data_IF_651775642550
#
_entry.id   IF_651775642550
#
_cell.length_a   1.000
_cell.length_b   1.000
_cell.length_c   1.000
_cell.angle_alpha   90.00
_cell.angle_beta   90.00
_cell.angle_gamma   90.00
#
_symmetry.space_group_name_H-M   'P 1'
#
loop_
_entity.id
_entity.type
_entity.pdbx_description
1 polymer ?
#
# COMPACT_ATOMS: atom_id res chain seq x y z
N UNK A 1 53.43 36.94 -72.20
CA UNK A 1 52.79 36.29 -71.76
C UNK A 1 53.04 36.67 -69.88
N UNK A 2 52.42 37.53 -69.37
CA UNK A 2 52.00 37.44 -67.72
C UNK A 2 53.65 37.54 -66.51
N UNK A 3 53.74 38.41 -66.02
CA UNK A 3 54.12 39.33 -65.08
C UNK A 3 53.44 38.92 -63.73
N UNK A 4 53.64 37.92 -62.82
CA UNK A 4 53.88 38.23 -61.03
C UNK A 4 52.13 38.27 -60.40
N UNK A 5 52.21 37.17 -59.40
CA UNK A 5 51.60 37.92 -58.51
C UNK A 5 52.35 37.04 -56.93
N UNK A 6 53.08 37.25 -56.00
CA UNK A 6 53.60 36.73 -55.03
C UNK A 6 53.25 36.11 -53.92
N UNK A 7 53.57 34.81 -53.52
CA UNK A 7 53.09 34.31 -52.34
C UNK A 7 52.41 34.64 -51.03
N UNK A 8 51.09 34.15 -50.95
CA UNK A 8 50.24 34.35 -49.23
C UNK A 8 50.83 33.09 -48.58
N UNK A 9 50.94 33.62 -47.32
CA UNK A 9 51.76 32.75 -45.94
C UNK A 9 50.48 32.23 -45.58
N UNK A 10 50.46 30.89 -44.77
CA UNK A 10 49.30 30.46 -44.43
C UNK A 10 48.97 31.02 -42.76
N UNK A 11 48.28 31.62 -42.89
CA UNK A 11 47.42 32.02 -41.46
C UNK A 11 46.84 30.59 -41.01
N UNK A 12 46.96 30.14 -40.80
CA UNK A 12 46.44 28.80 -39.97
C UNK A 12 47.03 28.35 -38.83
N UNK A 13 46.31 29.34 -37.54
CA UNK A 13 46.93 28.74 -36.30
C UNK A 13 45.98 29.75 -35.44
N UNK A 14 45.67 30.93 -35.50
CA UNK A 14 44.92 32.00 -34.08
C UNK A 14 43.06 31.74 -34.60
N UNK A 15 42.52 31.22 -35.53
CA UNK A 15 41.18 30.73 -35.51
C UNK A 15 40.43 29.76 -35.37
N UNK A 16 40.91 28.76 -35.25
CA UNK A 16 40.55 27.42 -34.42
C UNK A 16 40.74 27.27 -33.18
N UNK A 17 41.75 27.82 -32.22
CA UNK A 17 42.12 28.07 -30.92
C UNK A 17 40.78 29.02 -30.63
N UNK A 18 40.88 30.37 -31.20
CA UNK A 18 39.49 31.03 -30.78
C UNK A 18 38.33 30.58 -30.87
N UNK A 19 37.71 29.82 -31.40
CA UNK A 19 36.73 29.54 -32.19
C UNK A 19 36.44 28.38 -31.12
N UNK A 20 37.35 27.47 -30.52
CA UNK A 20 37.24 26.62 -29.51
C UNK A 20 37.49 27.27 -28.15
N UNK A 21 37.70 27.89 -28.02
CA UNK A 21 37.92 29.03 -26.45
C UNK A 21 36.31 29.48 -26.48
N UNK A 22 36.12 30.50 -27.56
CA UNK A 22 34.63 30.74 -27.76
C UNK A 22 33.53 29.75 -27.48
N UNK A 23 33.76 28.75 -28.27
CA UNK A 23 32.52 27.80 -28.20
C UNK A 23 32.78 26.97 -26.69
N UNK A 24 34.27 26.99 -25.91
CA UNK A 24 33.65 26.41 -24.49
C UNK A 24 33.38 27.20 -23.19
N UNK A 25 33.53 28.53 -23.61
CA UNK A 25 33.01 29.84 -22.80
C UNK A 25 32.06 29.88 -23.16
N UNK A 26 30.99 29.32 -24.34
CA UNK A 26 29.91 29.76 -24.11
C UNK A 26 29.08 28.36 -24.00
N UNK A 27 29.52 27.24 -23.97
CA UNK A 27 28.77 25.64 -23.59
C UNK A 27 28.92 26.25 -21.66
N UNK A 28 30.01 26.65 -21.30
CA UNK A 28 30.46 27.35 -20.11
C UNK A 28 29.01 27.80 -19.17
N UNK A 29 29.20 28.99 -19.79
CA UNK A 29 28.15 29.76 -19.79
C UNK A 29 26.42 29.25 -19.85
N UNK A 30 25.99 28.53 -20.79
CA UNK A 30 24.81 27.87 -20.80
C UNK A 30 25.09 26.64 -19.62
N UNK A 31 25.82 26.03 -19.32
CA UNK A 31 25.52 24.93 -18.14
C UNK A 31 25.27 25.76 -17.03
N UNK A 32 26.10 26.78 -16.99
CA UNK A 32 26.14 27.93 -15.46
C UNK A 32 24.54 28.44 -15.69
N UNK A 33 23.89 29.36 -16.73
CA UNK A 33 22.71 29.55 -16.48
C UNK A 33 21.22 28.43 -16.33
N UNK A 34 21.62 27.17 -17.17
CA UNK A 34 21.07 25.81 -16.66
C UNK A 34 20.85 25.40 -15.04
N UNK A 35 21.98 25.66 -14.83
CA UNK A 35 22.48 25.26 -13.13
C UNK A 35 21.64 26.70 -12.35
N UNK A 36 21.44 27.70 -12.67
CA UNK A 36 20.87 28.55 -11.96
C UNK A 36 19.76 28.81 -12.13
N UNK A 37 19.17 28.39 -13.15
CA UNK A 37 17.61 28.43 -13.57
C UNK A 37 17.17 27.15 -12.47
N UNK A 38 17.77 25.69 -12.53
CA UNK A 38 17.69 24.39 -11.74
C UNK A 38 17.06 24.91 -10.35
N UNK A 39 18.33 25.58 -9.84
CA UNK A 39 18.60 26.54 -8.83
C UNK A 39 17.42 26.82 -8.26
N UNK A 40 16.87 27.92 -8.87
CA UNK A 40 15.88 29.26 -8.95
C UNK A 40 14.48 27.89 -8.72
N UNK A 41 14.54 27.01 -9.46
CA UNK A 41 13.39 26.33 -9.63
C UNK A 41 13.16 25.76 -8.25
N UNK A 42 13.88 24.96 -7.83
CA UNK A 42 14.04 24.36 -6.02
C UNK A 42 13.40 25.79 -5.39
N UNK A 43 14.60 27.22 -5.58
CA UNK A 43 13.90 28.00 -4.30
C UNK A 43 12.63 28.53 -4.48
N UNK A 44 12.31 28.63 -5.96
CA UNK A 44 11.06 29.10 -5.65
C UNK A 44 9.88 28.26 -6.19
N UNK A 45 10.08 26.90 -5.51
CA UNK A 45 8.82 25.81 -5.76
C UNK A 45 8.10 25.81 -4.19
N UNK A 46 6.92 25.69 -4.41
CA UNK A 46 5.97 26.00 -3.55
C UNK A 46 5.01 24.39 -3.58
N UNK A 47 4.24 24.11 -2.93
CA UNK A 47 3.52 23.17 -2.46
C UNK A 47 2.27 23.96 -2.38
N UNK A 48 1.24 23.28 -3.01
CA UNK A 48 -0.32 23.93 -3.40
C UNK A 48 -0.96 22.76 -3.10
N UNK A 49 -1.66 22.60 -2.16
CA UNK A 49 -2.79 21.35 -1.95
C UNK A 49 -3.99 22.36 -2.38
N UNK A 50 -5.12 21.31 -2.94
CA UNK A 50 -6.63 22.20 -2.46
C UNK A 50 -6.70 22.79 -1.78
N UNK A 51 -7.09 23.59 -1.50
CA UNK A 51 -7.40 24.56 -0.65
C UNK A 51 -9.45 24.47 -0.26
N UNK A 52 -9.84 23.62 0.45
CA UNK A 52 -11.24 23.59 0.14
C UNK A 52 -11.83 25.22 0.75
N UNK A 53 -12.75 25.34 -0.09
CA UNK A 53 -13.66 26.82 0.60
C UNK A 53 -14.62 27.07 1.54
N UNK A 54 -14.34 25.65 2.15
CA UNK A 54 -14.90 25.70 3.95
C UNK A 54 -13.75 24.22 4.68
N UNK A 55 -13.09 25.26 5.53
CA UNK A 55 -12.41 23.87 6.26
C UNK A 55 -12.94 23.60 7.33
N UNK A 56 -12.50 22.25 7.37
CA UNK A 56 -13.08 21.75 9.12
C UNK A 56 -11.84 21.44 9.65
N UNK A 57 -11.41 22.31 10.80
CA UNK A 57 -10.03 22.67 11.34
C UNK A 57 -9.63 21.17 12.05
N UNK A 58 -8.58 20.86 11.68
CA UNK A 58 -7.64 19.82 12.46
C UNK A 58 -6.70 20.25 12.98
N UNK A 59 -6.32 20.99 13.94
CA UNK A 59 -5.75 21.76 14.40
C UNK A 59 -4.83 20.84 15.35
N UNK A 60 -4.87 19.74 15.94
CA UNK A 60 -3.78 18.94 16.36
C UNK A 60 -3.37 18.21 15.75
N UNK A 61 -3.62 17.75 14.55
CA UNK A 61 -3.28 17.13 13.42
C UNK A 61 -2.07 17.93 12.62
N UNK A 62 -2.24 19.52 12.51
CA UNK A 62 -1.64 20.72 11.94
C UNK A 62 -0.36 20.41 12.53
N UNK A 63 -0.35 20.49 14.23
CA UNK A 63 0.34 20.99 15.15
C UNK A 63 1.09 20.01 15.20
N UNK A 64 1.07 18.46 15.22
CA UNK A 64 1.76 17.62 15.20
C UNK A 64 2.52 17.54 14.16
N UNK A 65 1.63 17.54 12.69
CA UNK A 65 2.68 17.46 11.63
C UNK A 65 3.70 18.57 11.85
N UNK A 66 3.56 20.09 12.10
CA UNK A 66 4.73 20.97 12.13
C UNK A 66 5.21 20.78 12.79
N UNK A 67 5.73 19.85 14.39
CA UNK A 67 6.84 19.56 14.95
C UNK A 67 7.55 18.29 13.82
N UNK A 68 7.13 17.42 13.14
CA UNK A 68 7.64 16.89 12.25
C UNK A 68 8.34 17.66 11.05
N UNK A 69 7.85 18.48 10.53
CA UNK A 69 8.96 19.87 9.80
C UNK A 69 9.98 20.00 10.55
N UNK A 70 10.40 19.88 11.69
CA UNK A 70 11.83 20.23 12.11
C UNK A 70 12.75 19.62 11.42
N UNK A 71 13.86 20.76 11.06
CA UNK A 71 14.58 20.29 10.16
C UNK A 71 15.89 20.21 10.76
N UNK A 72 16.40 20.44 11.67
CA UNK A 72 17.22 19.80 12.13
C UNK A 72 16.98 17.48 12.32
N UNK A 73 16.05 17.74 12.41
CA UNK A 73 15.87 16.19 12.29
C UNK A 73 15.82 15.69 10.78
N UNK A 74 16.32 14.86 10.31
CA UNK A 74 17.03 14.63 9.05
C UNK A 74 15.70 13.21 8.81
N UNK A 75 15.51 12.65 9.53
CA UNK A 75 14.15 11.19 9.42
C UNK A 75 13.37 12.18 8.43
N UNK A 76 13.45 11.08 6.98
CA UNK A 76 12.45 10.98 6.27
C UNK A 76 10.86 11.00 6.72
N UNK A 77 9.47 12.23 6.36
CA UNK A 77 8.50 11.78 6.96
C UNK A 77 7.62 11.05 6.79
N UNK A 78 6.59 9.95 6.84
CA UNK A 78 5.91 9.39 5.88
C UNK A 78 4.28 10.31 6.77
N UNK A 79 3.64 10.31 5.66
CA UNK A 79 2.59 10.86 6.17
C UNK A 79 1.69 9.83 4.84
N UNK A 80 0.73 8.97 5.94
CA UNK A 80 -0.23 8.03 5.64
C UNK A 80 -1.96 8.12 6.10
N UNK A 81 -2.73 7.60 5.51
CA UNK A 81 -3.87 7.54 6.33
C UNK A 81 -4.98 7.18 4.95
N UNK A 82 -6.31 7.33 5.14
CA UNK A 82 -7.40 6.24 4.47
C UNK A 82 -6.99 7.38 3.13
N UNK A 83 -8.05 6.98 2.03
CA UNK A 83 -8.37 8.24 0.86
C UNK A 83 -8.94 9.13 1.66
N UNK A 84 -8.53 10.19 0.90
CA UNK A 84 -9.50 11.50 1.25
C UNK A 84 -9.80 11.78 2.86
N UNK A 85 -8.91 11.02 3.66
CA UNK A 85 -8.95 12.02 5.22
C UNK A 85 -8.25 13.24 5.08
N UNK A 86 -7.54 14.12 4.02
CA UNK A 86 -7.24 15.58 4.08
C UNK A 86 -5.84 15.56 4.33
N UNK A 87 -4.99 14.32 3.89
CA UNK A 87 -3.73 14.66 4.55
C UNK A 87 -2.52 15.73 3.47
N UNK A 88 -3.31 15.77 2.32
CA UNK A 88 -2.32 17.24 1.52
C UNK A 88 -2.86 17.85 2.03
N UNK A 89 -3.94 18.61 2.26
CA UNK A 89 -4.22 19.43 2.85
C UNK A 89 -3.90 19.90 4.36
N UNK A 90 -3.63 18.98 5.60
CA UNK A 90 -3.05 19.24 6.77
C UNK A 90 -1.55 19.63 6.63
N UNK A 91 -1.11 19.04 5.38
CA UNK A 91 0.70 19.59 5.26
C UNK A 91 0.81 20.72 4.92
N UNK A 92 0.02 21.07 3.88
CA UNK A 92 -0.18 22.55 3.36
C UNK A 92 -0.21 23.40 4.68
N UNK A 93 -1.36 23.44 5.58
CA UNK A 93 -1.25 23.89 7.03
C UNK A 93 -0.40 23.86 7.82
N UNK A 94 0.37 23.28 7.69
CA UNK A 94 1.60 22.88 8.77
C UNK A 94 2.97 23.78 8.08
N UNK A 95 2.77 23.58 6.83
CA UNK A 95 3.99 24.12 6.17
C UNK A 95 3.99 25.67 6.38
N UNK A 96 2.52 26.64 6.37
CA UNK A 96 1.97 27.64 6.08
C UNK A 96 2.52 27.95 7.90
N UNK A 97 2.09 27.30 9.02
CA UNK A 97 1.94 27.64 9.89
C UNK A 97 3.60 27.49 10.58
N UNK A 98 4.75 26.67 9.72
CA UNK A 98 6.07 26.76 9.79
C UNK A 98 6.80 27.93 9.14
N UNK A 99 6.09 28.64 8.43
CA UNK A 99 6.28 29.54 7.96
C UNK A 99 7.48 29.39 6.46
N UNK A 100 6.78 27.78 5.96
CA UNK A 100 7.66 27.34 4.78
C UNK A 100 6.65 27.63 3.60
N UNK A 101 7.24 28.74 2.34
CA UNK A 101 6.27 29.50 1.49
C UNK A 101 7.24 28.97 0.03
N UNK A 102 8.20 28.75 0.10
CA UNK A 102 9.26 28.53 -0.86
C UNK A 102 9.89 27.27 -0.36
N UNK A 103 10.71 27.12 -1.93
CA UNK A 103 12.28 25.61 -1.24
C UNK A 103 11.13 24.31 -0.98
N UNK A 104 9.57 24.13 -1.62
CA UNK A 104 9.45 22.82 -1.78
C UNK A 104 8.49 21.86 -3.22
N UNK A 105 9.68 21.30 -3.23
CA UNK A 105 9.55 20.52 -4.57
C UNK A 105 8.16 19.56 -4.57
N UNK A 106 7.02 19.64 -5.30
CA UNK A 106 6.14 18.63 -5.21
C UNK A 106 6.35 17.95 -6.14
N UNK A 107 7.12 16.71 -5.94
CA UNK A 107 6.22 15.36 -7.12
C UNK A 107 5.54 14.46 -6.74
N UNK A 108 4.56 14.69 -7.68
CA UNK A 108 3.29 13.75 -7.88
C UNK A 108 3.97 12.36 -8.71
N UNK A 109 3.29 11.10 -8.40
CA UNK A 109 3.91 9.75 -8.94
C UNK A 109 2.74 9.64 -9.60
N UNK A 110 2.22 9.59 -10.00
CA UNK A 110 0.83 9.61 -11.34
C UNK A 110 0.84 8.23 -12.06
N UNK A 111 1.85 7.23 -11.87
CA UNK A 111 1.35 5.93 -12.61
C UNK A 111 2.37 5.01 -12.31
N UNK A 112 2.20 4.00 -12.26
CA UNK A 112 3.05 2.80 -11.94
C UNK A 112 4.24 2.60 -12.33
N UNK A 113 4.71 2.75 -13.05
CA UNK A 113 5.89 3.06 -13.97
C UNK A 113 7.21 4.30 -13.49
N UNK A 114 6.70 5.02 -12.38
CA UNK A 114 6.97 6.43 -12.56
C UNK A 114 8.35 6.05 -11.30
N UNK A 115 9.45 6.35 -11.63
CA UNK A 115 10.70 6.52 -10.69
C UNK A 115 11.01 8.02 -9.62
N UNK A 116 10.58 8.26 -8.77
CA UNK A 116 10.78 9.10 -7.78
C UNK A 116 12.19 10.36 -8.09
N UNK A 117 12.98 9.43 -8.54
CA UNK A 117 14.15 10.49 -9.31
C UNK A 117 14.03 10.76 -10.34
N UNK A 118 13.54 10.09 -11.21
CA UNK A 118 13.65 10.56 -12.53
C UNK A 118 12.56 11.61 -12.75
N UNK A 119 11.55 11.61 -11.79
CA UNK A 119 10.51 12.53 -11.88
C UNK A 119 11.10 13.74 -11.39
N UNK A 120 11.60 13.56 -10.30
CA UNK A 120 12.18 15.16 -9.59
C UNK A 120 13.17 15.58 -10.55
N UNK A 121 13.81 14.61 -11.18
CA UNK A 121 15.11 15.32 -12.52
C UNK A 121 14.33 16.43 -13.57
N UNK A 122 12.57 15.35 -13.80
CA UNK A 122 12.33 16.32 -14.48
C UNK A 122 11.31 17.48 -14.08
N UNK A 123 10.66 17.30 -12.84
CA UNK A 123 10.88 18.85 -12.51
C UNK A 123 11.58 19.61 -12.13
N UNK A 124 12.56 19.46 -12.01
CA UNK A 124 13.96 20.56 -12.14
C UNK A 124 13.87 20.59 -13.51
N UNK A 125 13.74 20.09 -14.61
CA UNK A 125 14.43 20.13 -15.67
C UNK A 125 15.92 19.77 -16.00
N UNK A 126 16.19 18.93 -15.13
CA UNK A 126 17.77 18.33 -14.94
C UNK A 126 18.11 16.89 -16.25
N UNK A 127 18.86 16.50 -16.56
CA UNK A 127 19.44 16.04 -17.60
C UNK A 127 19.98 14.39 -16.96
N UNK A 128 19.60 14.68 -15.80
CA UNK A 128 20.28 13.49 -14.53
C UNK A 128 20.36 13.85 -13.04
N UNK A 129 20.68 12.65 -12.16
CA UNK A 129 20.57 12.56 -10.70
C UNK A 129 21.71 13.36 -10.76
N UNK A 130 23.08 13.95 -11.00
CA UNK A 130 24.40 15.02 -10.58
C UNK A 130 24.03 16.27 -10.64
N UNK A 131 23.21 16.65 -11.98
CA UNK A 131 22.75 18.10 -11.74
C UNK A 131 21.42 18.62 -11.03
N UNK A 132 20.30 17.60 -10.69
CA UNK A 132 19.16 17.96 -9.82
C UNK A 132 20.03 17.79 -8.31
N UNK A 133 20.98 16.89 -8.02
CA UNK A 133 21.63 17.25 -6.29
C UNK A 133 22.60 18.04 -6.39
N UNK A 134 23.16 18.45 -7.35
CA UNK A 134 24.00 19.63 -7.16
C UNK A 134 23.07 21.52 -7.01
N UNK A 135 21.82 21.26 -8.06
CA UNK A 135 20.60 21.72 -7.80
C UNK A 135 20.28 22.18 -6.39
N UNK A 136 19.99 20.99 -5.40
CA UNK A 136 19.44 20.78 -4.18
C UNK A 136 20.11 21.84 -3.40
N UNK A 137 21.83 21.09 -3.25
CA UNK A 137 22.35 21.67 -2.27
C UNK A 137 23.23 22.97 -2.82
N UNK A 138 22.65 23.66 -4.10
CA UNK A 138 22.94 25.02 -4.34
C UNK A 138 21.42 25.64 -3.27
N UNK A 139 20.78 25.35 -3.72
CA UNK A 139 19.19 25.52 -2.94
C UNK A 139 19.15 26.08 -1.94
N UNK A 140 19.91 24.85 -0.89
CA UNK A 140 19.82 24.77 0.24
C UNK A 140 20.91 25.50 1.06
N UNK A 141 21.98 25.96 0.35
CA UNK A 141 23.04 27.25 1.20
C UNK A 141 22.49 28.58 0.91
N UNK A 142 21.26 28.41 -0.01
CA UNK A 142 20.42 30.45 -0.42
C UNK A 142 19.47 30.04 0.67
N UNK A 143 18.93 28.90 0.78
CA UNK A 143 17.26 28.67 1.73
C UNK A 143 18.09 29.16 3.14
N UNK A 144 19.28 28.87 3.33
CA UNK A 144 20.51 28.47 4.79
C UNK A 144 19.26 26.94 5.37
N UNK A 145 18.72 26.51 4.47
CA UNK A 145 18.16 25.20 5.35
C UNK A 145 17.69 24.32 4.12
N UNK A 146 17.87 22.71 4.45
CA UNK A 146 17.30 21.57 3.50
C UNK A 146 16.21 22.20 2.47
N UNK A 147 16.06 22.09 1.38
CA UNK A 147 15.18 22.21 0.70
C UNK A 147 13.73 20.84 0.98
N UNK A 148 12.70 21.21 0.57
CA UNK A 148 11.60 19.82 1.43
C UNK A 148 11.53 19.51 0.06
N UNK A 149 11.09 18.60 -0.35
CA UNK A 149 11.04 17.35 -1.48
C UNK A 149 9.62 16.73 -1.09
N UNK A 150 8.11 16.93 -1.53
CA UNK A 150 7.44 16.06 -1.13
C UNK A 150 6.87 15.08 -2.43
N UNK A 151 6.86 13.74 -1.84
CA UNK A 151 6.43 12.50 -2.81
C UNK A 151 5.06 12.17 -2.70
N UNK A 152 4.41 12.47 -3.54
CA UNK A 152 3.06 12.03 -3.13
C UNK A 152 2.80 10.97 -4.37
N UNK A 153 2.20 9.88 -3.44
CA UNK A 153 1.64 8.85 -4.20
C UNK A 153 0.11 8.79 -4.06
N UNK A 154 -0.74 9.02 -5.37
CA UNK A 154 -1.75 9.01 -5.40
C UNK A 154 -2.49 7.46 -5.29
N UNK A 155 -4.11 7.37 -5.18
CA UNK A 155 -4.21 6.13 -5.02
C UNK A 155 -4.49 5.41 -5.87
N UNK A 156 -4.44 5.82 -7.46
CA UNK A 156 -4.47 4.59 -8.34
C UNK A 156 -2.96 4.44 -8.97
N UNK A 157 -2.08 4.69 -7.76
CA UNK A 157 -0.83 3.65 -8.04
C UNK A 157 -1.09 2.91 -7.53
N UNK A 158 -0.78 1.91 -7.83
CA UNK A 158 -0.58 0.19 -7.17
C UNK A 158 0.82 -0.08 -7.11
N UNK A 159 1.39 0.12 -8.25
CA UNK A 159 2.82 -0.61 -7.92
C UNK A 159 3.83 -0.24 -6.45
N UNK A 160 4.12 -1.04 -6.03
CA UNK A 160 5.19 -1.08 -5.22
C UNK A 160 6.58 -0.88 -5.54
N UNK A 161 6.88 -0.81 -6.40
CA UNK A 161 7.72 -0.53 -6.86
C UNK A 161 8.00 1.21 -7.17
N UNK A 162 7.04 1.61 -6.71
CA UNK A 162 6.70 3.10 -7.00
C UNK A 162 6.89 3.47 -5.59
N UNK A 163 6.24 3.09 -4.44
CA UNK A 163 6.68 3.12 -3.46
C UNK A 163 8.38 2.76 -2.51
N UNK A 164 8.70 1.62 -3.09
CA UNK A 164 10.37 1.07 -3.52
C UNK A 164 10.90 2.89 -4.24
N UNK A 165 10.76 2.92 -4.81
CA UNK A 165 11.33 3.79 -5.53
C UNK A 165 11.51 5.30 -4.67
N UNK A 166 10.71 5.68 -4.19
CA UNK A 166 10.08 6.78 -2.84
C UNK A 166 11.00 6.18 -1.09
N UNK A 167 11.02 4.74 -1.43
CA UNK A 167 11.82 4.40 -0.21
C UNK A 167 13.14 5.17 -0.48
N UNK A 168 14.05 4.44 -1.68
CA UNK A 168 15.39 4.40 -1.67
C UNK A 168 15.69 5.76 -2.41
N UNK A 169 14.77 6.60 -2.41
CA UNK A 169 14.87 8.54 -2.64
C UNK A 169 15.16 8.75 -1.06
N UNK A 170 13.85 8.51 -0.22
CA UNK A 170 13.95 8.79 0.82
C UNK A 170 15.43 8.65 1.35
N UNK A 171 15.51 7.65 1.78
CA UNK A 171 16.87 7.30 2.40
C UNK A 171 17.95 7.74 1.47
N UNK A 172 18.47 7.27 0.34
CA UNK A 172 19.85 7.70 -0.49
C UNK A 172 19.41 9.54 -0.62
N UNK A 173 18.78 10.16 -0.77
CA UNK A 173 19.19 11.44 -0.67
C UNK A 173 18.34 12.63 0.16
N UNK A 174 17.63 11.91 1.07
CA UNK A 174 16.98 12.59 2.23
C UNK A 174 17.92 12.13 3.34
N UNK A 175 18.46 11.12 3.80
CA UNK A 175 18.80 10.62 4.90
C UNK A 175 20.57 10.74 4.55
N UNK A 176 20.84 9.60 3.67
CA UNK A 176 22.12 10.03 3.78
C UNK A 176 23.11 10.94 3.02
N UNK A 177 22.48 11.53 1.79
CA UNK A 177 23.38 12.38 1.51
C UNK A 177 23.05 13.74 1.75
N UNK A 178 21.88 14.05 2.85
CA UNK A 178 21.04 15.28 3.49
C UNK A 178 20.96 16.38 2.38
N UNK A 179 20.45 15.66 1.38
CA UNK A 179 20.29 16.88 0.00
C UNK A 179 18.54 17.58 0.26
N UNK A 180 17.73 16.92 1.26
CA UNK A 180 16.56 17.65 1.09
C UNK A 180 15.58 17.04 2.34
N UNK A 181 14.68 17.72 3.04
CA UNK A 181 13.81 17.12 4.13
C UNK A 181 12.86 15.98 3.12
N UNK A 182 13.23 15.06 3.27
CA UNK A 182 11.61 14.15 2.38
C UNK A 182 10.33 14.09 3.07
N UNK A 183 9.60 14.33 2.42
CA UNK A 183 8.08 14.14 2.85
C UNK A 183 7.23 13.00 1.64
N UNK A 184 7.05 11.89 2.59
CA UNK A 184 6.41 10.68 1.53
C UNK A 184 4.44 10.72 1.38
N UNK A 185 4.20 11.56 1.06
CA UNK A 185 2.21 11.35 1.14
C UNK A 185 1.84 10.13 0.21
N UNK A 186 1.81 9.10 1.14
CA UNK A 186 0.94 8.12 0.69
C UNK A 186 -0.65 8.02 0.87
N UNK A 187 -1.49 8.15 -0.68
CA UNK A 187 -3.09 8.27 -0.54
C UNK A 187 -3.54 7.13 0.06
N UNK A 188 -2.81 6.17 0.33
CA UNK A 188 -4.00 5.03 1.14
C UNK A 188 -2.80 4.17 2.28
N UNK A 189 -3.38 3.68 2.95
CA UNK A 189 -2.93 3.19 4.02
C UNK A 189 -2.20 1.98 3.88
N UNK A 190 -2.60 1.36 3.24
CA UNK A 190 -2.02 0.18 2.65
C UNK A 190 -0.36 0.16 2.17
N UNK A 191 -0.59 1.55 1.04
CA UNK A 191 0.57 1.72 0.32
C UNK A 191 1.92 2.04 1.21
N UNK A 192 1.55 2.31 2.18
CA UNK A 192 2.64 2.91 3.74
C UNK A 192 3.34 1.81 4.42
N UNK A 193 2.54 1.11 4.32
CA UNK A 193 3.05 -0.60 4.98
C UNK A 193 4.51 -1.17 4.05
N UNK A 194 4.55 -0.62 2.95
CA UNK A 194 5.96 -1.24 2.31
C UNK A 194 7.00 -0.19 2.16
N UNK A 195 6.92 1.44 2.42
CA UNK A 195 7.57 2.47 2.84
C UNK A 195 8.45 1.93 3.92
N UNK A 196 9.95 1.97 3.20
CA UNK A 196 11.07 0.90 4.58
C UNK A 196 12.21 2.02 4.06
N UNK A 197 12.53 3.81 4.74
CA UNK A 197 13.59 3.83 4.71
C UNK A 197 14.43 3.74 5.30
N UNK A 198 15.13 1.82 5.48
CA UNK A 198 15.64 1.34 6.71
C UNK A 198 15.07 1.63 8.32
N UNK A 199 14.11 1.95 8.48
CA UNK A 199 13.29 2.06 9.51
C UNK A 199 13.86 3.54 9.86
N UNK A 200 14.38 4.33 9.37
CA UNK A 200 14.84 5.93 9.77
C UNK A 200 13.62 6.98 9.83
N UNK A 201 12.38 6.46 9.22
CA UNK A 201 11.70 7.22 8.77
C UNK A 201 10.54 7.08 10.02
N UNK A 202 10.05 9.26 10.41
CA UNK A 202 8.79 9.28 10.71
C UNK A 202 7.61 8.38 10.38
N UNK A 203 6.91 8.34 10.83
CA UNK A 203 5.49 7.93 10.40
C UNK A 203 4.65 8.20 11.22
N UNK A 204 4.01 9.08 10.43
CA UNK A 204 2.70 9.76 10.57
C UNK A 204 1.30 9.84 10.22
N UNK A 205 0.49 9.08 11.15
CA UNK A 205 -1.30 8.68 10.30
C UNK A 205 -2.17 9.76 10.67
N UNK A 206 -2.62 10.15 9.65
CA UNK A 206 -3.80 11.04 9.51
C UNK A 206 -5.12 10.18 9.67
N UNK A 207 -5.77 10.28 10.49
CA UNK A 207 -6.77 9.44 10.68
C UNK A 207 -8.15 10.10 10.21
N UNK A 208 -9.55 9.44 9.74
CA UNK A 208 -10.51 10.56 9.74
C UNK A 208 -10.90 11.57 10.82
N UNK A 209 -11.82 12.00 10.86
CA UNK A 209 -12.21 12.69 11.94
C UNK A 209 -12.69 11.98 13.35
N UNK A 210 -11.99 12.62 13.97
CA UNK A 210 -12.67 12.40 15.38
C UNK A 210 -14.06 12.72 16.02
N UNK A 211 -14.51 11.84 17.00
CA UNK A 211 -15.89 12.19 17.25
C UNK A 211 -15.81 13.47 17.92
N UNK A 212 -14.87 14.08 18.24
CA UNK A 212 -14.97 15.56 18.95
C UNK A 212 -14.96 16.27 17.46
N UNK A 213 -13.96 16.03 16.43
CA UNK A 213 -13.98 16.64 15.70
C UNK A 213 -15.18 16.79 14.59
N UNK A 214 -15.94 15.50 14.67
CA UNK A 214 -17.24 15.26 14.25
C UNK A 214 -18.35 16.33 14.68
N UNK A 215 -18.53 16.24 15.79
CA UNK A 215 -19.31 17.17 16.56
C UNK A 215 -19.02 18.95 16.81
N UNK A 216 -17.99 19.67 15.56
CA UNK A 216 -18.09 21.01 15.68
C UNK A 216 -18.93 21.82 14.65
N UNK A 217 -19.20 22.84 15.38
CA UNK A 217 -20.16 23.68 14.47
C UNK A 217 -19.67 23.67 13.15
N UNK A 218 -18.20 23.89 12.53
CA UNK A 218 -17.52 24.16 11.43
C UNK A 218 -18.23 22.90 10.78
N UNK A 219 -18.19 21.34 10.92
CA UNK A 219 -18.61 20.32 10.23
C UNK A 219 -20.24 21.00 9.85
N UNK A 220 -21.08 21.55 10.14
CA UNK A 220 -22.27 21.51 9.94
C UNK A 220 -22.30 22.83 9.21
N UNK A 221 -21.68 23.68 9.10
CA UNK A 221 -21.24 25.17 7.98
C UNK A 221 -20.65 24.31 6.74
N UNK A 222 -19.50 23.38 6.71
CA UNK A 222 -19.26 22.65 5.89
C UNK A 222 -20.36 21.89 4.86
N UNK A 223 -21.08 21.01 5.69
CA UNK A 223 -21.93 20.36 4.94
C UNK A 223 -23.10 21.14 4.21
N UNK A 224 -23.51 22.25 5.35
CA UNK A 224 -24.66 23.17 4.62
C UNK A 224 -23.76 24.37 3.38
N UNK A 225 -22.81 24.27 3.31
CA UNK A 225 -21.78 25.08 2.27
C UNK A 225 -22.03 23.94 0.94
N UNK A 226 -21.21 22.44 1.30
CA UNK A 226 -21.23 21.77 -0.01
C UNK A 226 -22.67 20.80 -0.55
N UNK A 227 -23.54 21.14 0.87
CA UNK A 227 -25.18 19.91 0.27
C UNK A 227 -26.39 20.62 0.75
N UNK A 228 -25.99 21.79 0.84
CA UNK A 228 -27.60 22.22 2.00
C UNK A 228 -27.69 22.09 2.67
N UNK A 229 -29.45 22.26 2.96
CA UNK A 229 -30.29 22.15 4.41
C UNK A 229 -29.83 20.59 4.49
N UNK A 230 -30.42 19.70 3.31
CA UNK A 230 -30.51 18.32 3.21
C UNK A 230 -29.06 17.97 3.70
N UNK A 231 -27.96 18.32 3.20
CA UNK A 231 -26.83 17.41 4.11
C UNK A 231 -26.54 17.90 5.94
N UNK A 232 -27.22 18.75 6.25
CA UNK A 232 -27.54 19.26 7.28
C UNK A 232 -28.42 18.19 8.17
N UNK A 233 -29.20 18.52 7.50
CA UNK A 233 -30.27 17.18 8.19
C UNK A 233 -29.54 15.53 8.30
N UNK A 234 -28.88 15.38 7.38
CA UNK A 234 -28.44 13.72 6.99
C UNK A 234 -27.23 14.09 7.94
N UNK A 235 -26.50 15.06 8.23
CA UNK A 235 -25.29 14.81 9.30
C UNK A 235 -24.81 13.92 9.88
N UNK A 236 -25.30 12.74 10.23
CA UNK A 236 -25.20 11.84 11.10
C UNK A 236 -24.51 10.70 10.25
N UNK A 237 -26.01 10.68 9.52
CA UNK A 237 -25.94 9.35 8.22
C UNK A 237 -24.67 10.00 7.28
N UNK A 238 -24.25 11.18 7.10
CA UNK A 238 -22.76 11.30 6.11
C UNK A 238 -21.63 11.08 6.52
N UNK A 239 -21.45 11.08 7.94
CA UNK A 239 -20.44 10.78 8.59
C UNK A 239 -20.16 9.40 9.30
N UNK A 240 -21.58 8.62 9.13
CA UNK A 240 -21.20 7.46 9.05
C UNK A 240 -20.63 6.75 7.97
N UNK A 241 -21.63 6.87 6.91
CA UNK A 241 -21.23 6.89 5.34
C UNK A 241 -19.81 6.86 5.22
N UNK A 242 -19.12 8.12 5.64
CA UNK A 242 -17.58 8.61 5.03
C UNK A 242 -16.74 8.02 5.65
N UNK A 243 -17.51 7.14 6.91
CA UNK A 243 -16.38 7.13 8.36
C UNK A 243 -15.60 7.74 8.96
N UNK A 244 -15.88 9.34 8.20
CA UNK A 244 -15.17 10.57 9.13
C UNK A 244 -14.11 11.18 8.32
N UNK A 245 -14.05 10.58 6.84
CA UNK A 245 -13.12 10.72 5.65
C UNK A 245 -13.80 12.10 5.10
N UNK A 246 -12.83 13.32 5.52
CA UNK A 246 -13.09 14.68 5.22
C UNK A 246 -13.55 15.23 3.61
N UNK A 247 -12.41 14.08 2.83
CA UNK A 247 -12.54 14.16 1.59
C UNK A 247 -14.31 13.71 0.62
N UNK A 248 -14.48 12.54 1.60
CA UNK A 248 -15.45 11.57 0.74
C UNK A 248 -16.68 12.14 1.89
N UNK A 249 -16.82 12.64 2.81
CA UNK A 249 -17.78 13.46 3.32
C UNK A 249 -18.20 14.89 2.37
N UNK A 250 -17.62 15.13 1.92
CA UNK A 250 -17.61 16.22 0.61
C UNK A 250 -18.26 15.91 -0.50
N UNK A 251 -17.57 14.82 -1.27
CA UNK A 251 -18.26 14.57 -2.37
C UNK A 251 -19.85 14.09 -1.98
N UNK A 252 -20.19 13.24 -0.75
CA UNK A 252 -21.49 13.00 -0.37
C UNK A 252 -22.49 14.14 -0.01
N UNK A 253 -22.02 15.12 -0.09
CA UNK A 253 -22.69 16.16 0.76
C UNK A 253 -22.98 16.94 -0.70
N UNK A 254 -21.89 16.99 -1.87
CA UNK A 254 -22.27 17.60 -2.85
C UNK A 254 -23.16 17.39 -3.93
N UNK A 255 -23.05 15.58 -3.76
CA UNK A 255 -24.34 14.64 -4.57
C UNK A 255 -25.75 15.49 -3.96
N UNK A 256 -25.61 15.39 -2.41
CA UNK A 256 -27.03 16.23 -2.16
C UNK A 256 -27.08 17.29 -3.00
N UNK A 257 -27.18 17.86 -3.70
CA UNK A 257 -27.68 18.75 -4.29
C UNK A 257 -28.37 18.72 -5.89
N UNK A 258 -28.30 17.22 -6.27
CA UNK A 258 -28.74 16.80 -7.65
C UNK A 258 -29.69 16.08 -6.93
N UNK A 259 -29.68 15.10 -6.36
CA UNK A 259 -29.89 13.41 -5.77
C UNK A 259 -30.38 13.63 -4.17
N UNK A 260 -31.30 12.41 -4.42
CA UNK A 260 -32.03 12.59 -2.63
C UNK A 260 -30.85 12.07 -1.71
N UNK A 261 -31.17 12.04 -0.64
CA UNK A 261 -30.52 11.33 0.49
C UNK A 261 -30.77 9.98 0.33
N UNK A 262 -31.13 9.34 -0.08
CA UNK A 262 -31.69 7.94 -0.20
C UNK A 262 -30.54 7.36 -1.57
N UNK A 263 -30.93 8.09 -2.76
CA UNK A 263 -30.13 7.77 -3.90
C UNK A 263 -28.61 7.56 -3.48
N UNK A 264 -28.37 8.51 -2.93
CA UNK A 264 -26.59 9.09 -2.22
C UNK A 264 -26.31 7.94 -1.26
N UNK A 265 -27.45 7.01 -0.67
CA UNK A 265 -26.51 6.16 0.23
C UNK A 265 -26.78 4.87 -0.31
N UNK A 266 -27.61 4.64 -1.30
CA UNK A 266 -28.14 3.28 -1.67
C UNK A 266 -26.90 3.52 -2.98
N UNK A 267 -26.30 4.24 -4.13
CA UNK A 267 -25.41 4.35 -4.83
C UNK A 267 -23.74 4.07 -3.91
N UNK A 268 -23.64 4.50 -2.49
CA UNK A 268 -22.55 4.35 -2.14
C UNK A 268 -22.31 3.41 -0.94
N UNK A 269 -23.41 2.58 -0.78
CA UNK A 269 -23.36 1.30 -0.26
C UNK A 269 -23.14 0.11 -1.43
N UNK A 270 -24.11 0.56 -2.10
CA UNK A 270 -23.61 -0.24 -3.57
C UNK A 270 -21.98 -0.03 -4.19
N UNK A 271 -21.63 0.76 -3.88
CA UNK A 271 -19.69 0.84 -4.01
C UNK A 271 -18.72 0.35 -3.18
N UNK A 272 -18.91 0.80 -2.04
CA UNK A 272 -18.61 -0.24 -0.45
C UNK A 272 -18.94 -1.67 -0.86
N UNK A 273 -20.26 -2.72 -1.44
CA UNK A 273 -20.24 -4.06 -1.35
C UNK A 273 -19.49 -4.49 -2.58
N UNK A 274 -19.22 -3.27 -3.44
CA UNK A 274 -18.09 -4.03 -4.80
C UNK A 274 -17.20 -3.79 -4.14
N UNK A 275 -16.14 -3.10 -3.34
CA UNK A 275 -15.39 -3.44 -2.94
C UNK A 275 -15.02 -4.36 -1.92
N UNK A 276 -16.03 -4.74 -1.24
CA UNK A 276 -15.75 -6.19 0.12
C UNK A 276 -16.06 -7.41 -1.38
N UNK A 277 -17.00 -7.36 -1.71
CA UNK A 277 -16.88 -8.54 -2.86
C UNK A 277 -15.60 -8.72 -3.61
N UNK A 278 -14.92 -7.53 -4.11
CA UNK A 278 -13.28 -7.62 -4.47
C UNK A 278 -12.31 -8.40 -3.58
N UNK A 279 -12.46 -7.98 -2.15
CA UNK A 279 -12.16 -8.61 -1.24
C UNK A 279 -12.05 -10.02 -0.94
N UNK A 280 -13.31 -10.42 -0.88
CA UNK A 280 -13.34 -12.04 -0.55
C UNK A 280 -13.22 -12.37 -1.90
N UNK A 281 -13.51 -12.12 -3.02
CA UNK A 281 -13.23 -12.79 -4.24
C UNK A 281 -11.87 -12.80 -4.64
N UNK A 282 -10.68 -12.96 -3.80
CA UNK A 282 -9.12 -12.50 -4.31
C UNK A 282 -9.06 -13.81 -4.73
N UNK A 283 -9.66 -15.28 -5.25
CA UNK A 283 -8.97 -15.87 -5.72
C UNK A 283 -8.80 -16.41 -7.46
N UNK A 284 -9.65 -15.70 -7.96
CA UNK A 284 -9.88 -16.13 -9.28
C UNK A 284 -9.04 -15.28 -10.39
N UNK A 285 -8.62 -13.90 -9.97
CA UNK A 285 -7.66 -13.38 -11.02
C UNK A 285 -6.23 -12.04 -10.62
N UNK A 286 -5.76 -12.89 -9.31
CA UNK A 286 -4.39 -12.44 -9.59
C UNK A 286 -4.35 -11.67 -8.29
N UNK A 287 -4.05 -12.00 -6.69
CA UNK A 287 -4.03 -10.88 -5.99
C UNK A 287 -3.29 -11.95 -4.60
N UNK A 288 -3.78 -12.96 -4.18
CA UNK A 288 -2.96 -13.64 -3.58
C UNK A 288 -3.20 -15.12 -4.04
N UNK A 289 -2.26 -15.70 -3.04
CA UNK A 289 -2.30 -17.42 -3.29
C UNK A 289 -3.40 -17.87 -2.56
N UNK A 290 -3.48 -19.31 -3.16
CA UNK A 290 -4.52 -19.85 -2.74
C UNK A 290 -4.86 -20.24 -1.22
N UNK A 291 -3.48 -20.15 -0.47
CA UNK A 291 -2.86 -20.29 1.52
C UNK A 291 -3.67 -18.99 2.02
N UNK A 292 -3.50 -17.38 1.20
CA UNK A 292 -3.79 -16.24 1.70
C UNK A 292 -4.76 -15.92 2.13
N UNK A 293 -5.97 -16.38 0.46
CA UNK A 293 -7.21 -15.83 0.56
C UNK A 293 -8.07 -16.43 1.77
N UNK A 294 -7.87 -17.72 2.28
CA UNK A 294 -8.57 -18.09 3.79
C UNK A 294 -8.10 -17.57 4.77
N UNK A 295 -7.32 -16.92 5.29
CA UNK A 295 -6.46 -16.28 6.11
C UNK A 295 -6.84 -14.56 5.84
N UNK A 296 -7.09 -14.12 4.30
CA UNK A 296 -7.89 -12.63 4.46
C UNK A 296 -9.44 -12.60 4.77
N UNK A 297 -9.98 -14.14 4.43
CA UNK A 297 -11.69 -14.33 4.78
C UNK A 297 -11.67 -14.05 6.31
N UNK A 298 -10.93 -14.74 7.05
CA UNK A 298 -10.24 -14.41 8.42
C UNK A 298 -10.16 -13.39 9.05
N UNK A 299 -9.34 -12.33 8.78
CA UNK A 299 -8.83 -11.44 9.05
C UNK A 299 -10.49 -10.12 9.20
N UNK A 300 -11.06 -10.46 7.76
CA UNK A 300 -12.38 -9.70 7.48
C UNK A 300 -13.72 -10.35 8.29
N UNK A 301 -13.67 -11.77 8.84
CA UNK A 301 -14.42 -12.09 9.87
C UNK A 301 -14.35 -11.54 10.84
N UNK A 302 -12.67 -11.58 11.85
CA UNK A 302 -12.41 -11.25 12.86
C UNK A 302 -12.86 -9.41 12.89
N UNK A 303 -12.11 -8.92 12.08
CA UNK A 303 -12.83 -7.31 12.07
C UNK A 303 -14.58 -7.02 12.36
N UNK A 304 -15.08 -7.57 11.51
CA UNK A 304 -16.40 -8.19 11.62
C UNK A 304 -17.02 -8.65 12.98
N UNK A 305 -16.53 -9.29 13.34
CA UNK A 305 -16.88 -9.69 15.19
C UNK A 305 -16.87 -8.96 16.08
N UNK A 306 -15.77 -8.27 16.29
CA UNK A 306 -15.11 -7.27 16.89
C UNK A 306 -16.23 -6.00 16.91
N UNK A 307 -16.25 -4.90 17.85
CA UNK A 307 -16.59 -3.90 18.09
C UNK A 307 -16.17 -2.90 16.73
N UNK A 308 -17.29 -1.93 15.94
CA UNK A 308 -16.20 -1.23 15.14
C UNK A 308 -15.03 0.04 15.67
N UNK A 309 -14.90 0.07 16.79
CA UNK A 309 -14.48 0.67 17.58
C UNK A 309 -13.20 0.15 17.88
N UNK A 310 -13.29 -1.04 17.71
CA UNK A 310 -11.83 -1.78 18.30
C UNK A 310 -11.47 -2.63 17.13
N UNK A 311 -10.48 -2.31 16.44
CA UNK A 311 -9.53 -2.93 15.75
C UNK A 311 -9.16 -3.85 16.23
N UNK A 312 -8.73 -5.28 15.08
CA UNK A 312 -7.95 -6.45 15.65
C UNK A 312 -5.93 -6.34 15.41
N UNK A 313 -5.58 -6.87 16.17
CA UNK A 313 -4.40 -7.04 16.03
C UNK A 313 -3.67 -7.53 14.76
N UNK A 314 -2.97 -7.10 14.03
CA UNK A 314 -2.13 -8.16 12.89
C UNK A 314 -1.28 -8.76 13.33
N UNK A 315 -0.56 -9.08 14.54
CA UNK A 315 0.15 -9.94 15.07
C UNK A 315 -0.41 -11.42 15.34
N UNK A 316 -1.73 -11.45 15.32
CA UNK A 316 -3.06 -12.56 15.42
C UNK A 316 -2.83 -13.46 14.12
N UNK A 317 -2.45 -12.53 13.04
CA UNK A 317 -2.24 -13.45 11.52
C UNK A 317 -0.80 -13.27 10.83
N UNK A 318 0.12 -13.04 11.48
CA UNK A 318 1.15 -12.96 11.14
C UNK A 318 1.95 -13.75 10.24
N UNK A 319 1.88 -15.39 11.02
CA UNK A 319 2.22 -16.45 10.05
C UNK A 319 1.17 -16.55 8.50
N UNK A 320 0.38 -16.16 8.32
CA UNK A 320 -1.19 -16.65 7.06
C UNK A 320 -0.82 -15.34 6.58
N UNK A 321 -1.21 -13.86 7.12
CA UNK A 321 -1.69 -13.10 6.54
C UNK A 321 -1.31 -11.99 7.17
N UNK A 322 -0.45 -10.81 6.60
CA UNK A 322 0.77 -9.98 7.02
C UNK A 322 -0.16 -8.91 6.23
N UNK A 323 0.35 -7.33 6.67
CA UNK A 323 -0.83 -6.20 6.48
C UNK A 323 -0.15 -6.16 4.58
N UNK A 324 1.60 -6.79 4.22
CA UNK A 324 2.21 -6.42 3.14
C UNK A 324 0.87 -7.14 2.21
N UNK A 325 0.15 -8.22 2.54
CA UNK A 325 -0.70 -8.91 1.50
C UNK A 325 -1.64 -8.39 1.87
N UNK A 326 -2.20 -7.76 2.44
CA UNK A 326 -3.57 -6.58 2.20
C UNK A 326 -3.33 -5.43 1.27
N UNK A 327 -1.98 -5.09 1.44
CA UNK A 327 -1.57 -4.34 0.24
C UNK A 327 -1.73 -4.72 -1.03
N UNK A 328 -1.34 -5.88 -0.64
CA UNK A 328 -1.59 -6.56 -2.18
C UNK A 328 -2.77 -6.84 -2.69
N UNK A 329 -3.76 -7.13 -2.04
CA UNK A 329 -5.52 -7.05 -2.02
C UNK A 329 -6.02 -5.68 -2.74
N UNK A 330 -5.56 -4.49 -2.14
CA UNK A 330 -5.56 -3.57 -2.59
C UNK A 330 -5.00 -3.78 -4.31
N UNK A 331 -3.50 -3.62 -4.39
CA UNK A 331 -3.53 -3.78 -5.62
C UNK A 331 -3.92 -4.18 -6.61
N UNK A 332 -4.28 -5.45 -6.35
CA UNK A 332 -4.94 -6.41 -7.93
C UNK A 332 -6.04 -6.31 -8.16
N UNK A 333 -6.97 -5.70 -6.69
CA UNK A 333 -8.56 -5.49 -7.32
C UNK A 333 -9.30 -4.46 -6.75
N UNK A 334 -8.86 -3.44 -6.01
CA UNK A 334 -9.00 -2.42 -6.16
C UNK A 334 -9.90 -2.77 -4.44
N UNK A 335 -9.61 -3.56 -3.55
CA UNK A 335 -10.27 -4.16 -2.33
C UNK A 335 -9.81 -3.25 -1.04
N UNK A 336 -10.43 -2.47 -0.51
CA UNK A 336 -9.89 -1.69 0.42
C UNK A 336 -11.39 -1.08 1.49
N UNK A 337 -11.89 -2.10 2.14
CA UNK A 337 -12.87 -1.84 3.16
C UNK A 337 -12.07 -2.43 4.70
N UNK A 338 -11.09 -2.57 4.88
CA UNK A 338 -10.37 -3.06 5.76
C UNK A 338 -8.55 -2.05 5.31
N UNK A 339 -8.89 -1.33 6.38
CA UNK A 339 -7.84 -0.22 6.89
C UNK A 339 -7.01 -0.82 7.75
N UNK A 340 -5.37 -0.23 8.10
CA UNK A 340 -4.38 -0.81 8.95
C UNK A 340 -4.32 0.52 9.86
N UNK A 341 -4.62 0.59 11.10
CA UNK A 341 -4.24 1.56 11.85
C UNK A 341 -2.65 0.96 12.39
N UNK A 342 -1.99 1.92 12.52
CA UNK A 342 -0.51 1.86 12.62
C UNK A 342 -0.01 3.01 13.36
N UNK A 343 0.43 3.03 15.20
CA UNK A 343 1.57 3.68 15.27
C UNK A 343 2.40 3.30 15.01
N UNK A 344 3.50 2.17 15.43
CA UNK A 344 4.45 1.59 15.35
C UNK A 344 3.91 -0.09 14.73
N UNK A 345 5.40 -0.33 14.13
CA UNK A 345 4.99 -1.72 13.45
C UNK A 345 4.55 -2.72 14.05
N UNK A 346 4.56 -3.01 15.62
CA UNK A 346 4.85 -3.60 16.62
C UNK A 346 2.67 -3.80 17.15
N UNK A 347 2.49 -2.18 16.93
CA UNK A 347 0.78 -1.88 16.45
C UNK A 347 0.32 -1.41 15.95
N UNK A 348 0.26 -2.67 14.63
CA UNK A 348 -0.29 -3.11 13.36
C UNK A 348 -1.66 -3.47 14.01
N UNK A 349 -2.47 -2.47 13.46
CA UNK A 349 -3.85 -3.46 13.59
C UNK A 349 -5.02 -3.20 12.17
N UNK A 350 -5.60 -4.02 12.34
CA UNK A 350 -6.45 -4.11 10.85
C UNK A 350 -8.05 -3.80 11.30
N UNK A 351 -8.76 -2.81 10.60
CA UNK A 351 -9.91 -1.63 10.98
C UNK A 351 -11.17 -1.71 10.33
N UNK A 352 -12.15 -1.41 10.09
CA UNK A 352 -13.26 -1.51 8.75
C UNK A 352 -13.12 0.13 8.59
N UNK A 353 -13.11 0.54 7.42
CA UNK A 353 -13.08 1.44 7.34
C UNK A 353 -14.06 2.59 7.56
N UNK A 354 -15.26 2.31 7.55
CA UNK A 354 -16.29 3.09 8.12
C UNK A 354 -17.14 2.03 8.80
N UNK A 355 -18.15 2.28 9.96
CA UNK A 355 -19.48 1.50 10.35
C UNK A 355 -20.42 0.83 9.18
N UNK A 356 -20.66 1.52 7.90
CA UNK A 356 -20.95 0.85 6.96
C UNK A 356 -20.50 -0.33 6.24
N UNK A 357 -19.20 -0.13 6.09
CA UNK A 357 -18.36 -1.04 5.75
C UNK A 357 -18.45 -2.26 6.74
N UNK A 358 -17.95 -2.19 8.13
CA UNK A 358 -18.34 -3.10 8.92
C UNK A 358 -19.48 -3.77 9.31
N UNK A 359 -20.66 -3.01 8.67
CA UNK A 359 -22.12 -3.76 9.25
C UNK A 359 -21.96 -5.07 7.77
N UNK A 360 -21.64 -4.21 6.79
CA UNK A 360 -21.45 -4.99 5.23
C UNK A 360 -20.86 -6.03 5.65
N UNK A 361 -19.14 -6.03 6.64
CA UNK A 361 -18.81 -7.28 6.24
C UNK A 361 -19.62 -8.43 7.32
N UNK A 362 -20.30 -7.57 8.52
CA UNK A 362 -20.86 -9.15 8.94
C UNK A 362 -21.69 -9.34 8.25
N UNK A 363 -22.65 -8.87 7.70
CA UNK A 363 -23.56 -9.27 6.95
C UNK A 363 -23.03 -10.71 5.67
N UNK A 364 -21.92 -10.31 5.43
CA UNK A 364 -21.70 -11.53 4.05
C UNK A 364 -20.56 -12.51 4.98
N UNK A 365 -19.79 -12.07 6.14
CA UNK A 365 -19.28 -13.73 6.56
C UNK A 365 -20.61 -14.06 7.60
N UNK A 366 -21.67 -13.81 7.57
CA UNK A 366 -22.66 -14.64 8.42
C UNK A 366 -23.51 -15.00 7.37
N UNK A 367 -23.63 -14.42 6.33
CA UNK A 367 -24.33 -15.22 5.15
C UNK A 367 -23.42 -16.33 3.93
N UNK A 368 -21.87 -16.14 4.56
CA UNK A 368 -21.30 -17.26 3.96
C UNK A 368 -21.28 -18.47 4.85
N UNK A 369 -21.40 -17.94 6.14
CA UNK A 369 -21.51 -19.10 7.13
C UNK A 369 -23.26 -20.02 7.05
N UNK A 370 -24.20 -19.38 6.89
CA UNK A 370 -25.29 -19.78 6.84
C UNK A 370 -25.51 -20.61 5.31
N UNK A 371 -24.43 -20.23 4.21
CA UNK A 371 -24.12 -21.13 2.90
C UNK A 371 -23.93 -22.21 3.21
N UNK A 372 -22.53 -22.21 4.33
CA UNK A 372 -22.47 -23.47 4.45
C UNK A 372 -22.65 -24.49 5.04
N UNK A 373 -23.39 -24.33 6.22
CA UNK A 373 -25.02 -24.82 6.88
C UNK A 373 -25.65 -25.41 6.29
N UNK A 374 -26.31 -24.90 5.41
CA UNK A 374 -27.28 -25.14 4.30
C UNK A 374 -26.83 -26.10 3.17
N UNK A 375 -25.29 -25.70 3.04
CA UNK A 375 -24.98 -27.13 2.20
C UNK A 375 -24.58 -28.73 2.98
N UNK A 376 -24.34 -28.11 4.17
CA UNK A 376 -24.40 -29.27 5.02
C UNK A 376 -25.82 -30.08 5.02
N UNK A 377 -26.49 -29.47 5.12
CA UNK A 377 -27.93 -29.67 5.59
C UNK A 377 -28.67 -30.25 4.19
N UNK A 378 -28.34 -29.87 2.82
CA UNK A 378 -28.54 -30.36 1.65
C UNK A 378 -27.85 -31.97 1.43
N UNK A 379 -26.59 -31.79 1.67
CA UNK A 379 -25.90 -32.91 1.54
C UNK A 379 -26.24 -33.94 2.57
N UNK A 380 -27.16 -33.91 3.59
CA UNK A 380 -27.91 -34.70 4.60
C UNK A 380 -29.24 -34.96 4.29
N UNK A 381 -29.81 -34.54 3.45
CA UNK A 381 -31.31 -34.41 2.79
C UNK A 381 -30.67 -35.27 1.48
N UNK A 382 -30.29 -34.79 0.64
CA UNK A 382 -30.14 -35.88 -0.38
C UNK A 382 -29.80 -37.52 -0.33
N UNK A 383 -29.89 -37.90 0.77
CA UNK A 383 -29.80 -39.56 0.86
C UNK A 383 -28.52 -40.36 0.13
N UNK A 384 -27.62 -39.67 0.15
CA UNK A 384 -26.61 -40.26 -0.15
C UNK A 384 -26.16 -40.70 1.40
N UNK A 385 -26.43 -41.45 2.31
CA UNK A 385 -25.93 -42.43 3.16
C UNK A 385 -24.62 -42.83 3.57
N UNK A 386 -23.76 -41.78 3.42
CA UNK A 386 -22.84 -42.00 3.44
C UNK A 386 -22.27 -41.02 4.82
N UNK A 387 -22.43 -41.77 6.10
CA UNK A 387 -21.81 -41.18 7.67
C UNK A 387 -20.78 -40.29 6.89
N UNK A 388 -20.34 -39.29 6.93
CA UNK A 388 -19.26 -38.66 7.28
C UNK A 388 -18.64 -38.50 8.90
N UNK A 389 -18.34 -39.54 9.58
CA UNK A 389 -17.49 -39.60 10.60
C UNK A 389 -16.31 -38.82 9.81
N UNK A 390 -15.72 -37.81 10.78
CA UNK A 390 -14.89 -36.90 9.88
C UNK A 390 -13.26 -37.76 9.88
N UNK A 391 -13.64 -37.71 8.16
CA UNK A 391 -12.75 -37.63 7.08
C UNK A 391 -11.96 -36.07 6.94
N UNK A 392 -10.58 -36.47 7.04
CA UNK A 392 -10.24 -35.42 6.74
C UNK A 392 -9.60 -35.56 5.08
N UNK A 393 -10.66 -34.69 4.25
CA UNK A 393 -10.92 -34.71 2.68
C UNK A 393 -8.79 -34.09 2.46
N UNK A 394 -8.44 -34.82 2.04
CA UNK A 394 -6.96 -34.85 1.39
C UNK A 394 -7.19 -35.02 -0.04
N UNK A 395 -7.57 -33.71 -1.02
CA UNK A 395 -7.63 -34.06 -1.86
C UNK A 395 -6.50 -33.58 -3.16
N UNK A 396 -6.19 -34.74 -3.41
CA UNK A 396 -5.27 -34.78 -4.64
C UNK A 396 -5.90 -35.06 -5.65
N UNK A 397 -5.92 -33.71 -6.10
CA UNK A 397 -5.88 -33.39 -7.53
C UNK A 397 -5.25 -33.47 -8.93
N UNK A 398 -5.23 -34.40 -9.53
CA UNK A 398 -4.23 -35.08 -10.41
C UNK A 398 -4.61 -34.96 -12.15
N UNK A 399 -4.22 -34.26 -12.07
CA UNK A 399 -4.89 -34.53 -14.30
C UNK A 399 -4.31 -35.36 -15.04
N UNK A 400 -5.45 -36.01 -15.48
CA UNK A 400 -5.21 -37.40 -16.47
C UNK A 400 -4.35 -38.17 -16.39
N UNK A 401 -5.64 -38.99 -16.03
CA UNK A 401 -4.99 -40.42 -15.76
C UNK A 401 -5.50 -41.30 -15.17
N UNK A 402 -5.86 -42.93 -15.98
CA UNK A 402 -7.06 -43.44 -15.25
C UNK A 402 -5.61 -44.35 -14.25
N UNK A 403 -6.15 -45.23 -12.84
CA UNK A 403 -6.15 -45.86 -12.33
C UNK A 403 -6.61 -46.25 -10.65
N UNK A 404 -7.42 -47.28 -10.46
CA UNK A 404 -7.86 -46.90 -8.73
C UNK A 404 -6.83 -47.53 -7.79
N UNK A 405 -6.90 -47.16 -7.02
CA UNK A 405 -6.10 -47.48 -5.78
C UNK A 405 -7.14 -47.88 -4.63
N UNK A 406 -7.57 -49.09 -4.34
CA UNK A 406 -8.44 -49.31 -3.67
C UNK A 406 -7.75 -49.23 -2.46
N UNK A 407 -8.45 -48.36 -0.90
CA UNK A 407 -7.29 -48.80 0.41
C UNK A 407 -8.63 -49.52 1.23
N UNK A 408 -8.48 -50.66 1.89
CA UNK A 408 -9.19 -51.17 2.94
C UNK A 408 -8.75 -50.41 4.07
N UNK A 409 -9.69 -49.97 5.29
CA UNK A 409 -9.56 -49.49 6.54
C UNK A 409 -10.05 -50.97 7.11
N UNK A 410 -9.00 -51.60 8.33
CA UNK A 410 -9.40 -52.71 8.87
C UNK A 410 -8.96 -52.15 10.52
N UNK A 411 -10.12 -52.36 10.95
CA UNK A 411 -10.87 -51.63 12.35
C UNK A 411 -10.32 -52.48 13.04
N UNK A 412 -9.65 -52.34 14.44
CA UNK A 412 -8.85 -52.65 15.55
C UNK A 412 -9.51 -51.51 16.51
N UNK A 413 -10.30 -51.90 17.31
CA UNK A 413 -10.97 -51.22 18.67
C UNK A 413 -9.92 -51.39 19.85
N UNK A 414 -10.14 -51.00 21.22
CA UNK A 414 -9.43 -50.78 22.67
C UNK A 414 -8.91 -49.39 23.12
N UNK A 415 -9.67 -49.17 24.12
CA UNK A 415 -8.89 -47.91 24.69
C UNK A 415 -7.72 -47.43 25.20
N UNK A 416 -7.67 -46.27 25.47
CA UNK A 416 -6.58 -45.84 25.95
C UNK A 416 -5.55 -44.70 25.11
N UNK A 417 -5.73 -43.69 24.87
CA UNK A 417 -4.56 -42.54 24.12
C UNK A 417 -3.75 -43.04 23.42
N UNK A 418 -3.49 -44.14 22.52
CA UNK A 418 -2.71 -44.25 21.51
C UNK A 418 -3.21 -44.95 20.49
N UNK A 419 -3.84 -44.38 19.25
CA UNK A 419 -4.50 -44.40 18.08
C UNK A 419 -3.61 -45.26 17.16
N UNK A 420 -3.23 -46.17 16.98
CA UNK A 420 -2.18 -47.11 16.62
C UNK A 420 -3.30 -47.55 14.78
N UNK A 421 -2.66 -46.76 13.79
CA UNK A 421 -3.32 -47.32 12.39
C UNK A 421 -1.93 -47.96 11.79
N UNK A 422 -2.85 -49.40 11.78
CA UNK A 422 -1.70 -50.39 10.47
C UNK A 422 -2.43 -49.97 9.15
N UNK A 423 -1.51 -49.07 8.17
CA UNK A 423 -2.11 -49.63 7.04
C UNK A 423 -1.42 -50.82 5.86
N UNK A 424 -1.93 -51.49 5.10
CA UNK A 424 -1.88 -52.15 4.60
C UNK A 424 -1.68 -51.72 2.78
N UNK A 425 -0.84 -51.30 2.44
CA UNK A 425 -0.64 -50.74 1.51
C UNK A 425 -0.65 -52.42 0.05
N UNK A 426 -1.44 -52.42 -0.48
CA UNK A 426 -1.29 -53.40 -2.03
C UNK A 426 -0.72 -52.74 -2.64
N UNK A 427 0.32 -52.54 -3.38
CA UNK A 427 1.09 -52.27 -4.92
C UNK A 427 1.07 -53.64 -5.27
N UNK A 428 1.27 -53.72 -7.03
CA UNK A 428 1.80 -54.77 -7.40
C UNK A 428 2.93 -55.08 -7.17
N UNK A 429 3.71 -54.25 -7.03
CA UNK A 429 5.13 -55.02 -6.75
C UNK A 429 6.15 -54.86 -5.29
N UNK A 430 5.20 -54.35 -4.52
CA UNK A 430 6.05 -54.82 -3.22
C UNK A 430 4.81 -55.10 -1.91
N UNK A 431 5.26 -55.75 -1.32
CA UNK A 431 4.54 -56.46 0.21
C UNK A 431 5.39 -55.44 1.33
N UNK A 432 5.77 -54.28 1.48
CA UNK A 432 6.14 -53.46 2.80
C UNK A 432 5.45 -53.40 3.35
N UNK A 433 5.04 -53.84 4.69
CA UNK A 433 4.35 -53.07 6.30
C UNK A 433 4.79 -51.87 6.72
N UNK A 434 4.31 -50.49 6.35
CA UNK A 434 4.36 -49.33 6.83
C UNK A 434 4.14 -48.96 7.99
N UNK A 435 4.90 -48.89 9.16
CA UNK A 435 4.51 -48.64 10.25
C UNK A 435 4.46 -47.20 10.77
N UNK A 436 3.25 -46.82 11.05
CA UNK A 436 2.59 -45.28 11.35
C UNK A 436 2.55 -45.07 12.79
N UNK A 437 2.83 -44.22 13.54
CA UNK A 437 3.10 -43.79 14.88
C UNK A 437 2.84 -42.55 15.14
N UNK A 438 1.62 -42.29 15.19
CA UNK A 438 1.60 -40.98 16.15
C UNK A 438 1.47 -40.56 17.57
N UNK A 439 2.73 -39.29 17.02
CA UNK A 439 2.90 -38.93 18.32
C UNK A 439 2.97 -37.37 18.39
N UNK A 440 2.18 -36.57 19.08
CA UNK A 440 1.81 -34.99 19.49
C UNK A 440 2.52 -34.01 18.03
N UNK A 441 1.52 -34.29 17.25
CA UNK A 441 1.28 -33.71 15.91
C UNK A 441 2.49 -33.61 15.12
N UNK A 442 3.14 -34.53 14.94
CA UNK A 442 4.11 -35.09 13.83
C UNK A 442 3.85 -35.85 13.13
N UNK A 443 3.72 -36.15 11.73
CA UNK A 443 3.91 -37.10 10.98
C UNK A 443 5.22 -37.79 11.02
N UNK A 444 6.01 -39.15 11.20
CA UNK A 444 7.07 -39.51 11.26
C UNK A 444 7.28 -40.48 10.14
N UNK A 445 7.33 -40.83 8.66
CA UNK A 445 7.44 -41.68 7.83
C UNK A 445 8.73 -42.37 8.18
N UNK A 446 8.93 -43.57 9.28
CA UNK A 446 9.69 -44.95 9.14
C UNK A 446 9.85 -45.30 8.34
N UNK A 447 10.62 -45.48 7.40
CA UNK A 447 10.82 -46.56 6.34
C UNK A 447 12.07 -47.12 7.27
N UNK A 448 12.07 -48.33 7.03
CA UNK A 448 13.15 -49.28 7.39
C UNK A 448 14.02 -49.17 6.93
N UNK A 449 15.77 -49.10 7.43
CA UNK A 449 16.81 -49.11 6.39
C UNK A 449 16.96 -50.39 5.81
N UNK A 450 17.24 -50.31 4.53
CA UNK A 450 17.56 -51.08 3.89
C UNK A 450 19.02 -50.95 3.54
N UNK A 451 20.27 -51.61 4.08
CA UNK A 451 21.65 -51.88 4.27
C UNK A 451 21.64 -52.59 3.14
N UNK A 452 22.98 -52.22 2.28
CA UNK A 452 23.73 -52.73 1.40
C UNK A 452 22.96 -52.65 -0.11
N UNK A 453 24.06 -51.93 -1.03
CA UNK A 453 24.95 -52.37 -1.75
C UNK A 453 25.63 -51.15 -2.84
N UNK A 454 26.42 -50.89 -1.85
CA UNK A 454 28.42 -50.54 -3.22
C UNK A 454 28.39 -49.18 -3.69
N UNK A 455 28.83 -48.01 -3.15
CA UNK A 455 29.76 -47.68 -4.18
C UNK A 455 30.91 -48.26 -4.75
N UNK A 456 31.26 -48.06 -6.17
CA UNK A 456 31.91 -47.04 -6.44
C UNK A 456 31.69 -46.23 -7.38
N UNK A 457 32.10 -44.98 -7.99
CA UNK A 457 33.55 -44.63 -8.42
C UNK A 457 33.04 -43.15 -8.95
N UNK A 458 34.40 -42.42 -8.89
CA UNK A 458 34.48 -40.58 -9.57
C UNK A 458 34.80 -41.18 -10.84
N UNK A 459 34.46 -39.71 -10.99
CA UNK A 459 34.65 -39.71 -12.88
C UNK A 459 33.38 -38.31 -13.01
#
# INVERSE_FOLDING_TARGET
MFSRVPGSVPALGAGAAIGGFVLDAWKRRQEEQDRARMVNRVIHSSFHAFQPKVEIPREQVQVTMKRLLDLDDRSPVLIWGNHLAGKSFALFKALEQAGFREGIVHVQLADDKQVAREKLCQELGALGDVEAKEALKQAAKKLSRLPIVILEIPREVSDMAVVRSCSGFAKTWGYDAELAKVIVLASSASMALSFDADAREVRFQVQPLSEEECQQEEVQTFLKHHGGAAAVEHKSDLLHLSGGNVGKLEDLAQALRTKTFEEVRLATIGAQEKEILRFFGIDAQGGFGPKEVPAAKEVARRVADAPFDQCVRSEDFEDRFTSKHLAQAVKAQGAHCIYVKATTKADERFCAASPSVHALLKRKTDATAQRALEFERESADLGTGLGFDHQMFVSVFEKRGKLPVDVDLLCAGGGSADLRFLFKVQTSECKCPVRVVAKAGRYVCCLPRVGSLRKPKVL
#
